data_IF_988902344575
#
_entry.id   IF_988902344575
#
_cell.length_a   1.000
_cell.length_b   1.000
_cell.length_c   1.000
_cell.angle_alpha   90.00
_cell.angle_beta   90.00
_cell.angle_gamma   90.00
#
_symmetry.space_group_name_H-M   'P 1'
#
loop_
_entity.id
_entity.type
_entity.pdbx_description
1 polymer ?
#
# COMPACT_ATOMS: atom_id res chain seq x y z
N UNK A 1 13.27 4.18 -6.44
CA UNK A 1 12.42 5.55 -6.92
C UNK A 1 12.41 5.39 -8.23
N UNK A 2 11.42 5.52 -9.66
CA UNK A 2 10.91 5.73 -10.09
C UNK A 2 9.92 7.07 -11.00
N UNK A 3 10.34 7.42 -11.99
CA UNK A 3 10.08 9.12 -12.43
C UNK A 3 9.77 9.19 -14.10
N UNK A 4 8.70 9.39 -14.32
CA UNK A 4 8.62 9.57 -15.88
C UNK A 4 8.69 10.52 -16.13
N UNK A 5 9.47 10.78 -17.34
CA UNK A 5 9.86 12.24 -18.00
C UNK A 5 9.08 11.98 -19.47
N UNK A 6 8.98 13.54 -19.57
CA UNK A 6 8.83 13.71 -21.08
C UNK A 6 9.26 12.12 -22.56
N UNK A 7 9.82 11.78 -22.56
CA UNK A 7 10.45 11.04 -22.85
C UNK A 7 11.13 9.85 -22.67
N UNK A 8 11.18 9.64 -21.43
CA UNK A 8 12.58 8.58 -20.68
C UNK A 8 11.45 8.14 -19.34
N UNK A 9 11.71 7.18 -18.49
CA UNK A 9 11.39 6.63 -17.12
C UNK A 9 13.03 6.95 -16.69
N UNK A 10 13.02 7.57 -15.29
CA UNK A 10 14.73 7.84 -14.58
C UNK A 10 14.53 6.87 -13.61
N UNK A 11 15.83 6.33 -13.34
CA UNK A 11 15.68 5.20 -12.24
C UNK A 11 16.68 5.57 -10.93
N UNK A 12 16.35 5.82 -9.77
CA UNK A 12 17.26 6.23 -9.21
C UNK A 12 17.19 5.35 -7.85
N UNK A 13 18.32 5.16 -7.30
CA UNK A 13 18.55 4.51 -5.78
C UNK A 13 17.40 5.41 -5.21
N UNK A 14 16.37 4.66 -4.12
CA UNK A 14 15.77 5.35 -2.99
C UNK A 14 16.60 5.57 -1.42
N UNK A 15 17.52 5.26 -1.49
CA UNK A 15 18.20 5.19 -0.63
C UNK A 15 19.44 6.63 -0.47
N UNK A 16 20.38 6.89 -1.80
CA UNK A 16 21.16 7.35 -2.00
C UNK A 16 20.47 8.50 -2.94
N UNK A 17 19.71 8.48 -3.56
CA UNK A 17 19.02 9.05 -4.33
C UNK A 17 19.54 9.56 -5.65
N UNK A 18 20.75 7.98 -5.97
CA UNK A 18 21.21 8.31 -7.27
C UNK A 18 21.18 7.83 -8.45
N UNK A 19 20.97 8.32 -9.69
CA UNK A 19 20.77 7.65 -10.63
C UNK A 19 21.27 6.26 -11.03
N UNK A 20 20.63 5.24 -11.45
CA UNK A 20 20.87 4.18 -11.95
C UNK A 20 20.92 3.76 -13.31
N UNK A 21 19.46 4.21 -13.65
CA UNK A 21 19.65 4.40 -15.28
C UNK A 21 18.64 5.13 -15.80
N UNK A 22 18.59 4.68 -17.40
CA UNK A 22 17.32 5.80 -17.95
C UNK A 22 16.95 4.37 -18.98
N UNK A 23 15.40 5.00 -18.75
CA UNK A 23 14.39 3.42 -20.25
C UNK A 23 14.22 4.86 -21.16
N UNK A 24 14.75 4.64 -22.11
CA UNK A 24 14.37 5.51 -22.87
C UNK A 24 12.30 5.11 -23.95
N UNK A 25 11.49 6.01 -23.67
CA UNK A 25 10.11 5.83 -24.09
C UNK A 25 9.79 6.99 -24.76
N UNK A 26 10.36 7.14 -26.14
CA UNK A 26 9.96 8.10 -27.13
C UNK A 26 8.66 8.87 -27.18
N UNK A 27 7.31 7.90 -26.80
CA UNK A 27 6.22 7.89 -26.76
C UNK A 27 5.03 8.67 -25.27
N UNK A 28 6.56 9.66 -24.14
CA UNK A 28 6.03 9.92 -23.07
C UNK A 28 5.20 9.35 -22.13
N UNK A 29 5.92 8.78 -21.32
CA UNK A 29 5.39 7.92 -20.01
C UNK A 29 4.41 8.97 -19.50
N UNK A 30 3.26 8.57 -19.04
CA UNK A 30 2.21 9.37 -18.10
C UNK A 30 1.98 9.23 -16.74
N UNK A 31 1.87 7.49 -16.55
CA UNK A 31 1.19 6.73 -15.52
C UNK A 31 2.45 5.94 -15.47
N UNK A 32 2.78 5.30 -13.89
CA UNK A 32 3.52 3.98 -13.62
C UNK A 32 3.05 3.54 -12.63
N UNK A 33 2.92 1.94 -13.05
CA UNK A 33 2.39 1.38 -11.70
C UNK A 33 3.52 0.15 -11.90
N UNK A 34 3.77 -0.31 -10.49
CA UNK A 34 4.81 -1.44 -9.95
C UNK A 34 4.91 -2.13 -9.28
N UNK A 35 3.73 -3.70 -9.91
CA UNK A 35 3.44 -4.78 -8.73
C UNK A 35 4.82 -4.82 -8.32
N UNK A 36 5.09 -6.10 -7.23
CA UNK A 36 6.11 -6.38 -7.14
C UNK A 36 6.92 -7.47 -8.30
N UNK A 37 8.00 -6.93 -8.19
CA UNK A 37 9.19 -7.79 -9.37
C UNK A 37 10.07 -7.30 -10.19
N UNK A 38 10.19 -7.59 -11.10
CA UNK A 38 11.28 -6.40 -12.00
C UNK A 38 10.43 -5.92 -13.49
N UNK A 39 9.37 -5.81 -13.06
CA UNK A 39 8.93 -5.14 -14.36
C UNK A 39 7.74 -3.83 -14.01
N UNK A 40 7.91 -3.06 -14.84
CA UNK A 40 7.22 -1.43 -14.27
C UNK A 40 6.31 -1.72 -15.77
N UNK A 41 5.13 -0.89 -15.44
CA UNK A 41 4.03 -0.71 -16.55
C UNK A 41 3.94 0.59 -16.63
N UNK A 42 3.93 1.37 -17.65
CA UNK A 42 3.32 2.55 -18.30
C UNK A 42 2.71 2.76 -19.30
N UNK A 43 1.85 4.18 -18.84
CA UNK A 43 0.74 4.56 -19.98
C UNK A 43 2.00 5.82 -20.90
N UNK A 44 1.49 5.87 -22.27
CA UNK A 44 2.17 6.85 -22.77
C UNK A 44 0.86 7.98 -22.93
N UNK A 45 1.77 8.78 -23.90
CA UNK A 45 0.78 10.14 -24.62
C UNK A 45 0.08 9.23 -25.64
N UNK A 46 0.76 8.59 -26.34
CA UNK A 46 0.29 8.11 -27.70
C UNK A 46 -0.86 6.78 -27.63
N UNK A 47 -1.19 6.54 -26.07
CA UNK A 47 -2.12 5.67 -26.11
C UNK A 47 -1.79 4.70 -26.16
N UNK A 48 -0.69 4.17 -25.66
CA UNK A 48 -0.16 2.56 -25.41
C UNK A 48 -0.30 2.34 -23.73
N UNK A 49 -0.11 1.07 -23.59
CA UNK A 49 0.34 0.63 -22.28
C UNK A 49 2.01 0.11 -22.96
N UNK A 50 2.71 -0.07 -21.88
CA UNK A 50 4.20 -0.77 -22.14
C UNK A 50 4.76 -1.40 -20.76
N UNK A 51 5.23 -2.69 -21.18
CA UNK A 51 6.21 -3.22 -19.69
C UNK A 51 7.40 -2.71 -19.93
N UNK A 52 8.36 -2.43 -19.11
CA UNK A 52 9.60 -2.39 -18.90
C UNK A 52 10.00 -2.86 -17.77
N UNK A 53 11.00 -4.23 -18.67
CA UNK A 53 12.04 -4.88 -18.03
C UNK A 53 12.75 -3.79 -16.71
N UNK A 54 12.95 -4.08 -15.52
CA UNK A 54 14.18 -3.65 -14.73
C UNK A 54 15.45 -4.34 -14.67
N UNK A 55 15.37 -5.52 -15.46
CA UNK A 55 16.54 -5.84 -15.45
C UNK A 55 17.30 -5.28 -16.62
N UNK A 56 18.86 -5.30 -16.05
CA UNK A 56 19.43 -4.67 -17.69
C UNK A 56 19.93 -5.75 -18.50
N UNK A 57 19.93 -5.31 -19.82
CA UNK A 57 19.68 -4.25 -20.04
C UNK A 57 18.26 -3.84 -20.06
N UNK A 58 17.66 -2.85 -19.38
CA UNK A 58 16.27 -2.52 -19.47
C UNK A 58 15.48 -2.25 -20.99
N UNK A 59 14.46 -2.91 -21.09
CA UNK A 59 13.94 -3.22 -22.19
C UNK A 59 12.49 -2.65 -22.16
N UNK A 60 12.06 -1.72 -23.25
CA UNK A 60 10.39 -1.55 -22.86
C UNK A 60 9.75 -2.59 -23.92
N UNK A 61 8.66 -2.97 -24.32
CA UNK A 61 7.71 -4.15 -24.66
C UNK A 61 6.41 -3.36 -24.65
N UNK A 62 5.98 -2.71 -26.04
CA UNK A 62 4.39 -2.54 -25.85
C UNK A 62 3.44 -3.96 -25.76
N UNK A 63 2.20 -3.50 -25.31
CA UNK A 63 1.54 -3.97 -24.41
C UNK A 63 0.22 -4.32 -25.04
N UNK A 64 -0.36 -3.27 -25.14
CA UNK A 64 -1.72 -2.65 -25.45
C UNK A 64 -1.91 -1.21 -26.24
N UNK A 65 -2.61 -1.06 -27.56
CA UNK A 65 -2.63 -0.15 -28.01
C UNK A 65 -3.36 0.80 -28.28
N UNK A 66 -3.99 2.01 -28.81
CA UNK A 66 -5.27 2.19 -29.14
C UNK A 66 -6.51 3.51 -28.12
N UNK A 67 -5.65 2.86 -27.22
CA UNK A 67 -6.87 3.54 -26.05
C UNK A 67 -6.48 4.89 -25.67
N UNK A 68 -7.79 5.27 -24.39
CA UNK A 68 -6.88 6.70 -23.86
C UNK A 68 -7.01 5.92 -22.61
N UNK A 69 -5.37 5.78 -22.36
CA UNK A 69 -5.27 4.73 -20.99
C UNK A 69 -5.20 6.01 -19.88
N UNK A 70 -5.56 5.70 -18.27
CA UNK A 70 -5.47 6.63 -17.47
C UNK A 70 -5.01 5.92 -16.43
N UNK A 71 -4.20 6.69 -15.30
CA UNK A 71 -3.53 6.07 -13.83
C UNK A 71 -3.94 4.34 -13.35
N UNK A 72 -2.92 3.55 -13.13
CA UNK A 72 -3.24 2.29 -13.08
C UNK A 72 -2.88 2.18 -11.97
N UNK A 73 -3.15 0.87 -11.50
CA UNK A 73 -2.95 0.03 -10.45
C UNK A 73 -3.29 -1.38 -10.20
N UNK A 74 -2.85 -1.91 -9.52
CA UNK A 74 -2.30 -3.74 -9.56
C UNK A 74 -2.80 -4.35 -8.58
N UNK A 75 -3.24 -5.55 -8.82
CA UNK A 75 -3.84 -6.38 -7.44
C UNK A 75 -2.61 -7.37 -7.12
N UNK A 76 -2.04 -6.90 -5.25
CA UNK A 76 -0.99 -7.29 -4.71
C UNK A 76 -0.97 -9.26 -4.99
N UNK A 77 -2.04 -9.81 -4.77
CA UNK A 77 -2.24 -11.39 -4.85
C UNK A 77 -1.87 -12.07 -6.10
N UNK A 78 -3.03 -11.17 -7.09
CA UNK A 78 -2.37 -11.80 -8.59
C UNK A 78 -1.37 -11.12 -9.39
N UNK A 79 -0.72 -9.99 -9.06
CA UNK A 79 0.12 -9.04 -9.78
C UNK A 79 -0.67 -8.63 -11.28
N UNK A 80 -1.98 -8.86 -11.83
CA UNK A 80 -2.67 -8.10 -12.92
C UNK A 80 -2.93 -6.24 -12.42
N UNK A 81 -2.91 -6.01 -13.54
CA UNK A 81 -1.76 -4.53 -13.64
C UNK A 81 -4.06 -3.90 -14.27
N UNK A 82 -4.61 -3.13 -13.72
CA UNK A 82 -5.83 -2.66 -14.15
C UNK A 82 -5.53 -1.31 -14.68
N UNK A 83 -5.93 -1.00 -15.89
CA UNK A 83 -5.87 0.19 -16.50
C UNK A 83 -7.60 0.94 -17.22
N UNK A 84 -7.35 1.99 -16.73
CA UNK A 84 -8.16 2.23 -17.09
C UNK A 84 -8.74 2.83 -18.62
N UNK A 85 -9.33 2.84 -19.19
CA UNK A 85 -9.51 3.11 -20.73
C UNK A 85 -10.34 3.97 -21.13
N UNK A 86 -10.10 5.21 -21.35
CA UNK A 86 -11.53 6.44 -21.17
C UNK A 86 -11.93 6.58 -22.67
N UNK A 87 -11.42 5.95 -23.86
CA UNK A 87 -11.98 5.76 -25.02
C UNK A 87 -13.35 4.76 -24.94
N UNK A 88 -12.70 3.78 -24.24
CA UNK A 88 -13.83 2.64 -24.24
C UNK A 88 -14.69 2.14 -23.11
N UNK A 89 -14.45 2.81 -22.39
CA UNK A 89 -15.52 3.11 -21.09
C UNK A 89 -15.19 1.75 -20.08
N UNK A 90 -14.22 1.38 -20.27
CA UNK A 90 -13.66 0.24 -19.19
C UNK A 90 -12.52 0.05 -18.70
N UNK A 91 -12.16 -0.73 -18.05
CA UNK A 91 -11.20 -1.42 -17.26
C UNK A 91 -10.09 -2.49 -18.20
N UNK A 92 -9.41 -2.42 -18.79
CA UNK A 92 -8.42 -3.45 -19.28
C UNK A 92 -7.46 -3.85 -18.26
N UNK A 93 -7.18 -5.45 -17.98
CA UNK A 93 -6.68 -5.67 -17.04
C UNK A 93 -5.76 -6.68 -17.92
N UNK A 94 -4.54 -6.28 -17.25
CA UNK A 94 -3.33 -6.93 -17.72
C UNK A 94 -2.59 -8.18 -17.56
N UNK A 95 -2.39 -8.95 -18.37
CA UNK A 95 -1.63 -10.49 -17.50
C UNK A 95 -0.64 -9.85 -16.88
N UNK A 96 -0.44 -10.56 -15.52
CA UNK A 96 1.34 -10.22 -15.00
C UNK A 96 2.18 -10.62 -15.63
N UNK A 97 3.59 -9.53 -16.16
CA UNK A 97 4.72 -10.03 -16.53
C UNK A 97 5.55 -10.10 -16.06
N UNK A 98 6.53 -11.50 -16.06
CA UNK A 98 7.35 -11.29 -15.20
C UNK A 98 8.60 -11.08 -15.92
N UNK A 99 10.21 -10.11 -15.96
CA UNK A 99 11.08 -10.32 -16.68
C UNK A 99 11.61 -11.43 -17.62
N UNK A 100 11.66 -10.57 -18.74
CA UNK A 100 12.49 -11.98 -19.40
C UNK A 100 11.46 -13.01 -19.93
N UNK A 101 10.11 -13.25 -19.54
CA UNK A 101 9.41 -14.15 -20.35
C UNK A 101 8.15 -13.26 -21.56
N UNK A 102 7.93 -14.37 -22.33
CA UNK A 102 7.57 -13.67 -23.74
C UNK A 102 6.06 -13.12 -22.97
N UNK A 103 5.96 -12.15 -23.79
CA UNK A 103 5.04 -11.23 -23.49
C UNK A 103 3.55 -11.96 -23.89
N UNK A 104 2.56 -12.19 -23.13
CA UNK A 104 1.22 -12.81 -22.90
C UNK A 104 0.44 -12.06 -23.99
N UNK A 105 -0.82 -12.74 -24.37
CA UNK A 105 -1.83 -12.30 -25.22
C UNK A 105 -2.17 -10.85 -24.21
N UNK A 106 -2.39 -10.09 -24.85
CA UNK A 106 -3.25 -8.93 -24.05
C UNK A 106 -4.60 -8.36 -24.83
N UNK A 107 -5.38 -7.78 -23.94
CA UNK A 107 -5.54 -8.02 -22.77
C UNK A 107 -6.27 -9.34 -22.53
N UNK A 108 -5.50 -9.86 -20.88
CA UNK A 108 -6.24 -10.91 -20.18
C UNK A 108 -7.58 -11.20 -20.51
N UNK A 109 -8.61 -10.01 -20.01
CA UNK A 109 -9.91 -9.41 -19.95
C UNK A 109 -10.32 -8.01 -19.56
N UNK A 110 -11.27 -7.54 -19.88
CA UNK A 110 -11.67 -5.91 -19.44
C UNK A 110 -13.30 -6.34 -18.71
N UNK A 111 -13.08 -5.45 -17.75
CA UNK A 111 -14.11 -4.98 -17.07
C UNK A 111 -15.01 -3.34 -17.65
N UNK A 112 -16.31 -3.67 -18.01
CA UNK A 112 -16.81 -2.73 -18.73
C UNK A 112 -17.84 -1.78 -17.89
N UNK A 113 -17.88 -0.79 -17.92
CA UNK A 113 -18.31 0.48 -17.14
C UNK A 113 -19.37 1.58 -17.94
N UNK A 114 -20.31 1.94 -17.30
CA UNK A 114 -21.68 2.93 -17.84
C UNK A 114 -20.97 4.36 -18.03
N UNK A 115 -19.51 4.48 -17.45
CA UNK A 115 -18.95 5.87 -17.77
C UNK A 115 -17.37 5.80 -17.82
N UNK A 116 -16.64 7.08 -18.67
CA UNK A 116 -15.28 6.72 -18.68
C UNK A 116 -14.29 6.88 -17.23
N UNK A 117 -13.94 6.56 -16.79
CA UNK A 117 -12.92 5.71 -16.12
C UNK A 117 -11.76 7.29 -16.13
N UNK A 118 -11.67 7.87 -14.81
CA UNK A 118 -10.65 8.64 -14.61
C UNK A 118 -9.41 7.76 -14.11
N UNK A 119 -9.54 6.96 -13.11
CA UNK A 119 -8.35 6.08 -12.34
C UNK A 119 -8.91 4.66 -11.57
N UNK A 120 -8.24 3.80 -11.04
CA UNK A 120 -8.81 2.59 -10.27
C UNK A 120 -7.79 2.67 -9.19
N UNK A 121 -8.26 1.82 -7.97
CA UNK A 121 -7.71 1.70 -6.85
C UNK A 121 -8.07 0.27 -6.77
N UNK A 122 -7.03 -0.39 -6.53
CA UNK A 122 -7.56 -2.25 -5.80
C UNK A 122 -6.93 -2.18 -4.86
N UNK A 123 -7.49 -2.76 -3.74
CA UNK A 123 -7.45 -3.27 -1.91
C UNK A 123 -6.02 -4.50 -2.22
N UNK A 124 -5.06 -4.11 -1.42
CA UNK A 124 -4.04 -5.07 -1.35
C UNK A 124 -4.26 -6.62 -0.89
N UNK A 125 -5.88 -6.69 -0.85
CA UNK A 125 -6.50 -8.18 -0.39
C UNK A 125 -6.64 -8.51 -2.18
N UNK A 126 -6.52 -7.90 -3.36
CA UNK A 126 -7.25 -8.28 -4.61
C UNK A 126 -8.61 -8.53 -4.74
N UNK A 127 -9.33 -7.90 -2.99
CA UNK A 127 -10.76 -8.33 -3.31
C UNK A 127 -11.82 -7.58 -4.03
N UNK A 128 -11.44 -6.27 -3.77
CA UNK A 128 -12.18 -5.32 -4.14
C UNK A 128 -11.92 -3.79 -5.03
N UNK A 129 -12.35 -3.30 -6.09
CA UNK A 129 -11.98 -2.58 -6.86
C UNK A 129 -12.59 -1.66 -7.09
N UNK A 130 -12.11 -0.13 -6.92
CA UNK A 130 -12.89 1.22 -6.70
C UNK A 130 -12.19 1.90 -8.29
N UNK A 131 -13.50 2.17 -8.74
CA UNK A 131 -13.31 2.95 -10.53
C UNK A 131 -13.74 4.46 -10.29
N UNK A 132 -12.96 5.51 -10.10
CA UNK A 132 -13.55 6.59 -10.57
C UNK A 132 -14.04 7.19 -11.66
N UNK A 133 -15.08 8.10 -11.59
CA UNK A 133 -15.89 7.56 -12.99
C UNK A 133 -16.39 9.23 -13.16
N UNK A 134 -16.10 9.63 -14.73
CA UNK A 134 -16.47 11.41 -15.33
C UNK A 134 -17.52 11.42 -14.39
N UNK A 135 -18.72 10.95 -14.92
CA UNK A 135 -20.19 11.33 -14.51
C UNK A 135 -20.01 11.77 -12.68
N UNK A 136 -19.10 11.40 -12.10
CA UNK A 136 -19.25 12.15 -10.69
C UNK A 136 -19.35 10.73 -9.82
N UNK A 137 -19.71 9.52 -10.12
CA UNK A 137 -19.50 8.32 -9.12
C UNK A 137 -18.50 7.10 -9.32
N UNK A 138 -18.11 6.12 -8.56
CA UNK A 138 -17.06 5.23 -8.33
C UNK A 138 -18.09 3.91 -8.55
N UNK A 139 -17.03 3.30 -9.22
CA UNK A 139 -17.74 1.59 -9.53
C UNK A 139 -16.93 1.28 -8.74
N UNK A 140 -17.82 0.19 -7.75
CA UNK A 140 -17.26 -1.22 -6.79
C UNK A 140 -17.35 -2.25 -7.57
N UNK A 141 -15.93 -3.08 -7.20
CA UNK A 141 -16.29 -4.00 -7.97
C UNK A 141 -15.80 -4.99 -7.00
N UNK A 142 -16.37 -6.36 -7.32
CA UNK A 142 -15.66 -7.54 -6.86
C UNK A 142 -14.45 -8.18 -8.00
N UNK A 143 -13.43 -8.21 -7.19
CA UNK A 143 -11.87 -8.33 -8.08
C UNK A 143 -12.22 -9.85 -8.74
N UNK A 144 -12.14 -10.43 -7.96
CA UNK A 144 -12.37 -11.91 -8.02
C UNK A 144 -13.32 -12.28 -9.04
N UNK A 145 -14.53 -11.87 -8.53
CA UNK A 145 -15.86 -12.64 -9.60
C UNK A 145 -16.02 -11.39 -10.58
N UNK A 146 -15.14 -10.69 -10.96
CA UNK A 146 -15.21 -9.49 -12.13
C UNK A 146 -16.52 -8.64 -12.31
N UNK A 147 -17.03 -8.61 -10.87
CA UNK A 147 -18.41 -8.01 -11.65
C UNK A 147 -18.61 -6.82 -10.44
N UNK A 148 -19.81 -5.89 -11.20
CA UNK A 148 -20.32 -4.71 -10.86
C UNK A 148 -20.50 -4.84 -9.14
N UNK A 149 -20.26 -4.15 -8.25
CA UNK A 149 -21.21 -4.81 -6.98
C UNK A 149 -22.40 -3.62 -7.01
N UNK A 150 -21.57 -1.80 -6.98
CA UNK A 150 -22.23 -1.19 -6.77
C UNK A 150 -21.96 0.05 -7.51
N UNK A 151 -22.70 0.70 -7.95
CA UNK A 151 -22.31 2.04 -8.25
C UNK A 151 -22.57 3.65 -7.24
N UNK A 152 -21.73 4.40 -6.44
CA UNK A 152 -21.42 5.36 -5.11
C UNK A 152 -21.81 6.46 -6.23
N UNK A 153 -22.83 7.50 -5.89
CA UNK A 153 -22.65 8.68 -5.91
C UNK A 153 -21.96 9.68 -4.99
N UNK A 154 -21.08 10.22 -5.81
CA UNK A 154 -19.80 11.16 -4.59
C UNK A 154 -20.17 12.94 -4.48
N UNK A 155 -21.46 12.86 -5.30
CA UNK A 155 -21.60 14.17 -5.42
C UNK A 155 -20.54 15.59 -6.08
N UNK A 156 -19.63 14.63 -6.53
CA UNK A 156 -18.48 15.98 -6.68
C UNK A 156 -18.04 14.90 -8.32
N UNK A 157 -16.79 15.35 -9.11
CA UNK A 157 -16.18 15.19 -9.76
C UNK A 157 -14.88 13.66 -9.56
N UNK A 158 -14.43 12.88 -8.88
CA UNK A 158 -13.66 12.19 -8.61
C UNK A 158 -12.98 11.46 -9.76
N UNK A 159 -11.63 12.15 -9.12
CA UNK A 159 -10.10 11.73 -10.04
C UNK A 159 -9.19 11.03 -9.90
N UNK A 160 -9.32 10.50 -8.46
CA UNK A 160 -8.09 9.38 -8.41
C UNK A 160 -8.74 8.88 -6.86
N UNK A 161 -7.96 7.99 -6.44
CA UNK A 161 -8.95 7.14 -5.57
C UNK A 161 -7.37 6.10 -4.54
N UNK A 162 -7.58 6.00 -3.37
CA UNK A 162 -6.53 5.40 -2.65
C UNK A 162 -6.96 4.37 -1.90
N UNK A 163 -6.67 2.93 -1.90
CA UNK A 163 -6.99 2.34 -0.95
C UNK A 163 -5.79 2.02 0.03
N UNK A 164 -6.10 1.77 1.42
CA UNK A 164 -5.78 1.77 2.57
C UNK A 164 -5.22 0.03 2.43
N UNK A 165 -5.29 0.02 4.10
CA UNK A 165 -5.01 -1.76 4.50
C UNK A 165 -5.99 -2.03 4.14
N UNK A 166 -6.87 -3.21 3.54
CA UNK A 166 -7.97 -3.92 3.97
C UNK A 166 -8.13 -5.50 3.80
N UNK A 167 -8.62 -5.57 4.38
CA UNK A 167 -9.52 -5.30 5.43
C UNK A 167 -8.81 -4.46 6.48
N UNK A 168 -9.58 -3.29 7.04
CA UNK A 168 -9.26 -2.25 7.76
C UNK A 168 -8.27 -3.12 9.40
N UNK A 169 -7.41 -2.85 9.11
CA UNK A 169 -6.73 -3.52 10.70
C UNK A 169 -7.06 -2.77 11.42
N UNK A 170 -7.81 -1.98 11.91
CA UNK A 170 -8.77 -0.89 13.06
C UNK A 170 -10.09 -0.23 13.05
N UNK A 171 -10.83 -1.05 13.02
CA UNK A 171 -12.00 -0.64 12.88
C UNK A 171 -12.29 -0.25 11.66
N UNK A 172 -13.62 -0.53 11.44
CA UNK A 172 -14.41 -0.28 9.70
C UNK A 172 -14.90 1.33 9.87
N UNK A 173 -14.90 1.79 10.98
CA UNK A 173 -15.34 3.72 11.18
C UNK A 173 -14.08 4.25 11.73
N UNK A 174 -13.85 5.35 11.77
CA UNK A 174 -13.08 6.62 12.47
C UNK A 174 -13.83 6.22 14.42
N UNK A 175 -14.54 6.25 14.69
CA UNK A 175 -14.96 5.97 16.27
C UNK A 175 -14.45 4.57 16.82
N UNK A 176 -14.74 3.27 15.80
CA UNK A 176 -14.12 2.64 16.25
C UNK A 176 -12.50 2.25 16.03
N UNK A 177 -11.44 2.91 15.21
CA UNK A 177 -9.97 3.41 15.40
C UNK A 177 -9.84 3.98 16.74
N UNK A 178 -10.47 4.94 16.89
CA UNK A 178 -10.09 5.82 18.14
C UNK A 178 -10.26 5.06 19.26
N UNK A 179 -11.43 4.43 19.49
CA UNK A 179 -11.64 3.85 20.85
C UNK A 179 -10.60 2.58 21.16
N UNK A 180 -9.74 2.19 20.14
CA UNK A 180 -8.93 1.05 20.23
C UNK A 180 -7.42 1.70 20.67
N UNK A 181 -7.80 2.81 19.94
CA UNK A 181 -6.46 3.75 20.55
C UNK A 181 -6.56 4.23 21.64
N UNK A 182 -7.84 5.04 22.27
CA UNK A 182 -7.60 5.07 23.77
C UNK A 182 -7.19 4.03 25.32
N UNK A 183 -8.36 2.60 24.01
CA UNK A 183 -8.36 1.11 24.69
C UNK A 183 -6.54 1.46 25.33
N UNK A 184 -5.87 1.03 24.14
CA UNK A 184 -4.48 1.03 24.12
C UNK A 184 -3.66 2.22 25.05
N UNK A 185 -3.64 3.41 24.90
CA UNK A 185 -3.71 4.37 26.21
C UNK A 185 -4.23 4.33 27.20
N UNK A 186 -4.83 3.96 27.85
CA UNK A 186 -5.16 3.53 29.05
C UNK A 186 -4.50 2.24 29.65
N UNK A 187 -4.37 1.33 29.08
CA UNK A 187 -3.32 0.14 29.12
C UNK A 187 -2.04 0.37 29.43
N UNK A 188 -1.85 1.17 28.09
CA UNK A 188 -0.03 1.95 28.94
C UNK A 188 -0.25 2.57 30.15
N UNK A 189 -1.02 3.25 30.14
CA UNK A 189 -0.83 4.23 31.74
C UNK A 189 -1.20 3.24 33.35
N UNK A 190 -1.75 2.55 32.87
CA UNK A 190 -1.75 1.37 33.83
C UNK A 190 -0.82 0.11 34.12
N UNK A 191 -0.38 -0.14 33.02
CA UNK A 191 1.57 -0.57 33.19
C UNK A 191 2.48 0.60 33.87
N UNK A 192 2.26 1.80 33.36
CA UNK A 192 3.78 2.90 33.80
C UNK A 192 2.90 3.14 35.32
N UNK A 193 1.72 3.36 35.81
CA UNK A 193 1.02 3.17 37.29
C UNK A 193 1.69 2.15 37.71
N UNK A 194 1.44 0.95 37.48
CA UNK A 194 1.85 -0.13 38.04
C UNK A 194 3.24 -0.67 38.29
N UNK A 195 4.38 -0.32 37.54
CA UNK A 195 5.40 -0.44 37.44
C UNK A 195 6.43 1.20 38.38
N UNK A 196 5.51 2.80 38.92
CA UNK A 196 6.03 2.69 39.43
C UNK A 196 5.86 2.91 40.91
N UNK A 197 4.30 2.51 41.40
CA UNK A 197 3.66 2.02 42.65
C UNK A 197 3.95 0.32 43.42
N UNK A 198 4.34 -0.26 42.86
CA UNK A 198 4.30 -1.81 42.43
C UNK A 198 5.75 -1.44 43.60
N UNK A 199 7.13 -0.73 42.92
CA UNK A 199 8.24 -1.83 43.53
C UNK A 199 8.40 -0.43 44.96
N UNK A 200 7.34 0.73 45.29
CA UNK A 200 7.20 1.87 46.19
C UNK A 200 6.91 0.77 47.43
N UNK A 201 5.29 0.34 47.10
CA UNK A 201 4.74 -0.60 47.77
C UNK A 201 5.90 -2.11 48.66
N UNK A 202 5.93 -2.18 47.41
CA UNK A 202 7.26 -3.96 47.73
C UNK A 202 8.30 -3.16 48.76
N UNK A 203 8.95 -2.12 48.43
CA UNK A 203 10.15 -1.46 49.16
C UNK A 203 9.54 -0.96 50.59
N UNK A 204 8.66 -0.55 51.02
CA UNK A 204 7.91 -0.01 52.11
C UNK A 204 7.50 -1.74 52.59
N UNK A 205 7.03 -2.68 52.16
CA UNK A 205 6.61 -3.89 52.99
C UNK A 205 8.29 -4.70 53.29
N UNK A 206 9.31 -4.23 52.81
CA UNK A 206 10.58 -5.29 53.21
C UNK A 206 11.00 -4.03 53.90
N UNK A 207 10.66 -2.82 54.31
CA UNK A 207 11.19 -2.37 54.48
C UNK A 207 11.10 -2.02 55.99
N UNK A 208 9.71 -1.94 56.28
CA UNK A 208 8.94 -2.68 57.77
C UNK A 208 9.25 -4.13 58.55
N UNK A 209 9.82 -4.88 57.33
CA UNK A 209 9.96 -5.98 57.87
C UNK A 209 11.53 -6.45 58.59
N UNK A 210 12.41 -5.63 57.94
CA UNK A 210 13.68 -5.05 58.89
C UNK A 210 13.39 -4.73 60.45
N UNK A 211 13.47 -5.84 61.04
CA UNK A 211 13.20 -5.12 62.47
C UNK A 211 14.65 -5.08 62.89
N UNK A 212 14.63 -3.42 63.75
CA UNK A 212 16.05 -2.99 64.21
C UNK A 212 16.93 -3.81 65.10
N UNK A 213 16.21 -4.73 65.41
CA UNK A 213 17.42 -5.85 66.22
C UNK A 213 17.97 -6.81 65.62
N UNK A 214 17.56 -6.81 64.38
CA UNK A 214 18.99 -7.52 63.06
C UNK A 214 20.40 -6.57 62.93
N UNK A 215 20.76 -5.60 63.18
CA UNK A 215 21.03 -4.65 63.60
C UNK A 215 22.14 -4.62 64.50
N UNK A 216 21.57 -4.49 65.55
CA UNK A 216 22.10 -4.55 66.98
C UNK A 216 22.73 -6.34 66.96
N UNK A 217 22.76 -7.23 66.23
CA UNK A 217 23.23 -8.69 66.61
C UNK A 217 24.51 -8.47 65.60
N UNK A 218 24.49 -7.97 64.41
CA UNK A 218 25.62 -7.94 63.95
C UNK A 218 26.80 -6.83 64.57
N UNK A 219 26.36 -5.69 65.40
CA UNK A 219 27.17 -4.79 66.12
C UNK A 219 27.88 -6.18 67.43
N UNK A 220 27.56 -6.95 67.74
CA UNK A 220 27.94 -7.59 68.90
C UNK A 220 28.71 -8.93 68.78
N UNK A 221 29.31 -9.22 67.58
CA UNK A 221 30.24 -10.10 66.89
C UNK A 221 31.66 -9.58 67.62
N UNK A 222 32.00 -10.09 68.41
CA UNK A 222 33.97 -9.45 68.29
C UNK A 222 34.53 -9.84 67.36
N UNK A 223 35.44 -9.87 66.89
CA UNK A 223 36.47 -10.17 65.88
C UNK A 223 36.90 -11.52 66.83
N UNK A 224 37.06 -12.16 65.74
CA UNK A 224 37.66 -13.73 66.21
C UNK A 224 39.44 -13.98 66.04
N UNK A 225 39.77 -13.97 67.07
CA UNK A 225 41.34 -14.08 67.87
C UNK A 225 42.06 -12.66 67.55
#
# INVERSE_FOLDING_TARGET
LWVANPSSISIFDDISGKALGIVPLPDGPRYLSIPPGATVYATTTKGTVVAVDLNAPYTATPLISGGDYGPMDYDASTGEVYVPDRKNNQFVVLTPLNAGFKVPKEPNYVLKLAARPSSIAITNDGQLGFGALDNGSVALYDIPARQLIATIQTGGSPRFIISGVYPPTFGTTPQQASLFVQAANIAGYLIVVALLIVPIILFRHYARRRDPKDDEKKAKVPPAS
#
